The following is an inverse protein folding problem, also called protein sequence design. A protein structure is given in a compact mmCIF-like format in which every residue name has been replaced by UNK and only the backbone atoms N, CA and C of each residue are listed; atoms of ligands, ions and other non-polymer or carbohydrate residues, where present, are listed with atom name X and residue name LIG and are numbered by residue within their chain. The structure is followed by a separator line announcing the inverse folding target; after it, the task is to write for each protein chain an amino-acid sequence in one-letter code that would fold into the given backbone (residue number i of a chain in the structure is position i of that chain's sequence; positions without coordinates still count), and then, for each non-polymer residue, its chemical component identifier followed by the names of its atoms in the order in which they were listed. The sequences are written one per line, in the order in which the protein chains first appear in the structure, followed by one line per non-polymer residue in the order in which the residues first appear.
data_IF_389230358779
#
_entry.id   IF_389230358779
#
_cell.length_a   1.000
_cell.length_b   1.000
_cell.length_c   1.000
_cell.angle_alpha   90.00
_cell.angle_beta   90.00
_cell.angle_gamma   90.00
#
_symmetry.space_group_name_H-M   'P 1'
#
loop_
_entity.id
_entity.type
_entity.pdbx_description
1 polymer ?
#
# COMPACT_ATOMS: atom_id res chain seq x y z
N UNK A 1 25.14 -6.17 -5.94
CA UNK A 1 25.99 -5.36 -5.52
C UNK A 1 26.82 -4.68 -6.76
N UNK A 2 26.50 -4.86 -7.74
CA UNK A 2 27.26 -3.98 -8.99
C UNK A 2 25.91 -3.04 -9.14
N UNK A 3 24.88 -2.70 -9.52
CA UNK A 3 23.93 -2.22 -9.45
C UNK A 3 24.26 -0.59 -8.35
N UNK A 4 24.33 -1.08 -7.31
CA UNK A 4 24.50 0.50 -6.34
C UNK A 4 25.92 1.06 -7.04
N UNK A 5 27.20 0.14 -7.45
CA UNK A 5 28.20 0.63 -7.87
C UNK A 5 27.68 1.93 -8.92
N UNK A 6 27.05 1.26 -9.81
CA UNK A 6 26.61 2.15 -10.96
C UNK A 6 25.84 3.46 -10.52
N UNK A 7 25.18 3.82 -9.80
CA UNK A 7 24.32 4.84 -9.34
C UNK A 7 25.01 6.10 -8.75
N UNK A 8 26.25 5.44 -8.03
CA UNK A 8 27.22 6.70 -7.05
C UNK A 8 27.06 6.91 -5.94
N UNK A 9 26.18 5.44 -5.46
CA UNK A 9 25.73 5.49 -3.67
C UNK A 9 26.79 4.65 -3.02
N UNK A 10 27.91 4.34 -3.58
CA UNK A 10 28.89 3.61 -2.94
C UNK A 10 29.29 4.29 -1.77
N UNK A 11 29.41 4.00 -0.56
CA UNK A 11 30.49 4.80 0.69
C UNK A 11 29.31 6.08 1.08
N UNK A 12 27.58 6.17 0.62
CA UNK A 12 26.52 6.61 0.96
C UNK A 12 25.95 6.05 1.54
N UNK A 13 25.42 6.75 3.29
CA UNK A 13 24.01 6.02 3.88
C UNK A 13 22.70 6.37 2.80
N UNK A 14 22.12 5.35 2.78
CA UNK A 14 20.59 5.24 2.04
C UNK A 14 19.56 4.78 3.00
N UNK A 15 18.07 4.77 2.53
CA UNK A 15 17.35 4.32 2.84
C UNK A 15 16.78 3.56 1.54
N UNK A 16 16.61 1.96 1.46
CA UNK A 16 15.68 1.93 0.48
C UNK A 16 15.00 1.11 0.95
N UNK A 17 13.41 1.88 0.57
CA UNK A 17 11.89 1.38 0.35
C UNK A 17 11.43 0.24 -0.57
N UNK A 18 10.81 -0.43 -0.57
CA UNK A 18 10.10 -1.55 -1.17
C UNK A 18 8.77 -1.58 -1.20
N UNK A 19 7.87 -0.47 -2.15
CA UNK A 19 6.41 -0.13 -1.84
C UNK A 19 5.84 -1.00 -3.08
N UNK A 20 4.60 -1.84 -2.62
CA UNK A 20 3.71 -2.05 -3.33
C UNK A 20 2.07 -2.37 -3.08
N UNK A 21 0.81 -2.28 -3.62
CA UNK A 21 -0.41 -1.91 -3.94
C UNK A 21 -0.86 -3.39 -3.73
N UNK A 22 -1.79 -3.80 -3.02
CA UNK A 22 -2.82 -4.75 -3.02
C UNK A 22 -4.05 -4.44 -2.95
N UNK A 23 -5.00 -5.01 -3.94
CA UNK A 23 -6.16 -5.01 -3.33
C UNK A 23 -6.77 -5.71 -2.78
N UNK A 24 -7.94 -5.06 -1.43
CA UNK A 24 -7.98 -5.76 -0.85
C UNK A 24 -10.05 -6.21 -0.93
N UNK A 25 -10.20 -7.39 -1.66
CA UNK A 25 -11.76 -7.53 -1.89
C UNK A 25 -12.44 -8.11 -0.64
N UNK A 26 -13.30 -7.55 0.25
CA UNK A 26 -14.38 -8.01 0.49
C UNK A 26 -15.37 -8.93 0.32
N UNK A 27 -15.46 -8.82 -0.85
CA UNK A 27 -16.24 -9.88 -1.77
C UNK A 27 -15.50 -11.38 -1.58
N UNK A 28 -14.47 -11.37 -2.02
CA UNK A 28 -13.88 -12.52 -2.18
C UNK A 28 -14.20 -13.60 -1.03
N UNK A 29 -13.86 -13.27 0.44
CA UNK A 29 -14.38 -14.31 1.23
C UNK A 29 -15.89 -14.88 1.30
N UNK A 30 -16.31 -13.73 0.41
CA UNK A 30 -18.16 -14.44 0.69
C UNK A 30 -18.13 -14.89 -0.29
N UNK A 31 -17.87 -14.99 -1.68
CA UNK A 31 -17.69 -15.79 -3.01
C UNK A 31 -17.04 -17.23 -2.91
N UNK A 32 -15.98 -17.28 -2.09
CA UNK A 32 -15.51 -18.55 -2.31
C UNK A 32 -16.35 -19.79 -1.36
N UNK A 33 -17.15 -19.44 -0.85
CA UNK A 33 -17.85 -20.47 0.25
C UNK A 33 -17.31 -20.82 1.31
N UNK A 34 -16.38 -20.02 1.85
CA UNK A 34 -15.65 -20.11 2.64
C UNK A 34 -15.86 -19.39 4.04
N UNK A 35 -17.18 -18.97 3.95
CA UNK A 35 -17.91 -19.10 5.18
C UNK A 35 -18.32 -20.28 5.60
N UNK A 36 -17.53 -21.22 6.31
CA UNK A 36 -17.57 -22.41 6.73
C UNK A 36 -19.43 -22.58 6.74
N UNK A 37 -20.24 -23.34 6.50
CA UNK A 37 -21.64 -23.75 6.89
C UNK A 37 -21.44 -24.19 8.41
N UNK A 38 -20.29 -24.43 8.87
CA UNK A 38 -20.07 -25.06 10.71
C UNK A 38 -20.10 -24.17 11.45
N UNK A 39 -20.53 -22.94 11.05
CA UNK A 39 -20.79 -21.76 11.71
C UNK A 39 -21.70 -21.59 12.64
N UNK A 40 -23.03 -22.00 11.61
CA UNK A 40 -24.23 -22.03 11.39
C UNK A 40 -24.60 -23.11 12.43
N UNK A 41 -24.45 -22.41 14.28
CA UNK A 41 -25.44 -23.41 15.06
C UNK A 41 -26.95 -23.78 14.30
N UNK A 42 -26.13 -25.40 14.75
CA UNK A 42 -27.37 -26.10 14.51
C UNK A 42 -28.92 -26.27 14.74
N UNK A 43 -29.40 -24.70 15.36
CA UNK A 43 -30.60 -24.47 15.78
C UNK A 43 -31.61 -23.47 15.40
N UNK A 44 -30.89 -22.78 14.64
CA UNK A 44 -31.55 -21.74 13.78
C UNK A 44 -31.45 -21.76 12.57
N UNK A 45 -32.44 -22.25 11.23
CA UNK A 45 -32.16 -21.57 9.89
C UNK A 45 -32.40 -19.83 9.96
N UNK A 46 -31.06 -18.89 10.07
CA UNK A 46 -31.49 -18.21 9.76
C UNK A 46 -30.71 -18.23 8.59
N UNK A 47 -32.05 -18.33 7.37
CA UNK A 47 -31.93 -17.96 6.05
C UNK A 47 -31.39 -16.56 6.04
N UNK A 48 -30.01 -15.98 6.18
CA UNK A 48 -29.00 -14.52 5.67
C UNK A 48 -29.65 -15.01 3.84
N UNK A 49 -30.61 -13.91 3.75
CA UNK A 49 -30.67 -13.75 2.12
C UNK A 49 -29.24 -13.43 1.87
N UNK A 50 -29.03 -13.41 0.70
CA UNK A 50 -27.88 -12.99 0.35
C UNK A 50 -27.97 -11.68 -0.22
N UNK A 51 -27.08 -10.73 0.46
CA UNK A 51 -27.38 -9.08 0.04
C UNK A 51 -26.72 -9.36 -1.09
N UNK A 52 -27.18 -9.04 -1.81
CA UNK A 52 -26.18 -8.09 -3.14
C UNK A 52 -25.37 -6.90 -3.05
N UNK A 53 -24.42 -7.42 -2.38
CA UNK A 53 -23.33 -6.40 -1.90
C UNK A 53 -22.98 -5.89 -3.47
N UNK A 54 -22.97 -4.45 -3.99
CA UNK A 54 -22.93 -4.36 -5.29
C UNK A 54 -21.54 -3.98 -5.34
N UNK A 55 -21.39 -5.02 -6.56
CA UNK A 55 -20.14 -5.05 -6.77
C UNK A 55 -19.00 -4.06 -6.29
N UNK A 56 -19.73 -2.96 -7.31
CA UNK A 56 -19.02 -1.72 -7.73
C UNK A 56 -18.31 -0.70 -6.54
N UNK A 57 -18.68 -1.13 -5.34
CA UNK A 57 -18.35 -0.75 -4.18
C UNK A 57 -17.62 -0.52 -3.12
N UNK A 58 -16.53 -2.02 -3.84
CA UNK A 58 -15.66 -2.59 -2.37
C UNK A 58 -14.76 -2.85 -2.91
N UNK A 59 -14.04 -1.88 -3.96
CA UNK A 59 -12.69 -2.04 -4.14
C UNK A 59 -11.78 -0.86 -3.16
N UNK A 60 -11.15 -1.39 -2.28
CA UNK A 60 -10.12 -0.99 -1.66
C UNK A 60 -8.67 -1.41 -2.30
N UNK A 61 -6.92 -0.12 -1.72
CA UNK A 61 -6.12 -1.14 -2.19
C UNK A 61 -5.43 -0.75 -0.50
N UNK A 62 -4.73 -1.92 -0.48
CA UNK A 62 -3.97 -1.41 0.75
C UNK A 62 -2.32 -0.86 -0.26
N UNK A 63 -2.13 0.24 0.18
CA UNK A 63 -0.33 0.77 0.15
C UNK A 63 0.34 0.33 1.06
N UNK A 64 1.35 -1.44 0.90
CA UNK A 64 2.39 -0.80 1.88
C UNK A 64 3.91 -0.68 1.81
N UNK A 65 4.59 -0.26 2.73
CA UNK A 65 5.81 -0.01 2.47
C UNK A 65 6.94 -0.38 3.02
N UNK A 66 8.21 -1.40 3.46
CA UNK A 66 9.03 -2.09 4.08
C UNK A 66 10.02 -1.33 3.38
N UNK A 67 11.52 -1.29 4.40
CA UNK A 67 12.41 -0.45 4.42
C UNK A 67 13.60 -1.76 4.72
N UNK A 68 14.56 -1.36 4.59
CA UNK A 68 16.25 -2.06 5.01
C UNK A 68 16.44 -1.42 6.09
N UNK A 69 15.45 -0.64 7.10
CA UNK A 69 16.52 0.30 8.40
C UNK A 69 14.96 -0.31 9.50
N UNK A 70 15.31 -1.35 10.23
CA UNK A 70 14.50 -1.43 11.24
C UNK A 70 14.06 -0.55 12.18
N UNK A 71 14.77 0.65 12.54
CA UNK A 71 14.53 1.93 13.12
C UNK A 71 13.41 2.83 12.51
N UNK A 72 13.31 2.66 10.99
CA UNK A 72 12.43 3.35 10.48
C UNK A 72 11.61 2.87 9.89
N UNK A 73 11.34 1.23 9.82
CA UNK A 73 10.46 0.67 9.11
C UNK A 73 9.09 1.18 10.09
N UNK A 74 8.96 1.61 11.73
CA UNK A 74 7.87 1.57 12.17
C UNK A 74 6.92 2.92 11.75
N UNK A 75 7.92 3.68 11.26
CA UNK A 75 7.10 5.37 11.20
C UNK A 75 7.02 5.45 9.35
N UNK A 76 7.04 4.19 8.61
CA UNK A 76 7.01 4.39 6.82
C UNK A 76 5.24 4.52 6.87
N UNK A 77 4.64 5.12 6.04
CA UNK A 77 3.38 5.25 5.56
C UNK A 77 2.85 4.43 5.06
N UNK A 78 1.94 3.29 5.45
CA UNK A 78 1.15 2.21 5.42
C UNK A 78 -0.44 3.07 4.86
N UNK A 79 -1.13 2.84 4.03
CA UNK A 79 -2.27 3.73 3.43
C UNK A 79 -2.92 2.50 2.89
N UNK A 80 -4.23 2.67 3.81
CA UNK A 80 -5.12 2.10 3.40
C UNK A 80 -6.54 3.45 2.26
N UNK A 81 -6.65 2.91 1.49
CA UNK A 81 -7.09 3.50 0.65
C UNK A 81 -8.57 3.23 -0.09
N UNK A 82 -9.96 3.36 0.56
CA UNK A 82 -10.97 2.71 0.16
C UNK A 82 -11.78 3.70 -0.63
N UNK A 83 -12.40 3.12 -1.55
CA UNK A 83 -13.22 4.18 -2.53
C UNK A 83 -14.60 4.25 -1.99
N UNK A 84 -14.73 5.75 -2.29
CA UNK A 84 -15.76 6.96 -1.57
C UNK A 84 -16.36 7.81 -2.34
N UNK A 85 -17.51 7.92 -2.32
CA UNK A 85 -18.42 8.85 -3.37
C UNK A 85 -17.58 10.30 -2.56
N UNK A 86 -17.55 11.47 -3.76
CA UNK A 86 -17.22 13.12 -3.22
C UNK A 86 -18.01 13.33 -1.58
N UNK A 87 -18.95 12.60 -1.52
CA UNK A 87 -19.50 13.78 -0.20
C UNK A 87 -19.70 12.23 0.82
N UNK A 88 -19.34 11.18 0.94
CA UNK A 88 -18.20 10.25 2.16
C UNK A 88 -17.64 10.40 2.59
N UNK A 89 -17.54 10.94 3.78
CA UNK A 89 -16.38 11.12 4.60
C UNK A 89 -16.15 9.62 5.81
N UNK A 90 -15.21 8.54 5.57
CA UNK A 90 -14.99 7.87 6.05
C UNK A 90 -15.75 7.86 7.20
N UNK A 91 -16.56 6.86 8.13
CA UNK A 91 -16.95 6.60 9.42
C UNK A 91 -16.28 7.02 10.85
N UNK A 92 -16.49 7.73 11.07
CA UNK A 92 -15.92 8.14 12.53
C UNK A 92 -15.19 7.10 13.46
N UNK A 93 -16.19 6.60 13.77
CA UNK A 93 -15.94 5.05 14.50
C UNK A 93 -14.51 4.35 14.08
N UNK A 94 -14.17 4.42 12.26
CA UNK A 94 -13.44 3.62 12.01
C UNK A 94 -11.79 4.43 11.92
N UNK A 95 -11.72 5.78 12.11
CA UNK A 95 -10.70 6.62 12.43
C UNK A 95 -10.15 6.48 13.64
N UNK A 96 -11.18 6.45 14.65
CA UNK A 96 -11.17 6.57 15.68
C UNK A 96 -10.08 5.01 16.07
N UNK A 97 -10.63 4.16 15.88
CA UNK A 97 -10.30 2.96 15.72
C UNK A 97 -9.11 2.47 15.03
N UNK A 98 -8.77 3.09 14.12
CA UNK A 98 -7.55 2.74 13.05
C UNK A 98 -6.31 4.16 14.48
N UNK A 99 -6.76 5.01 15.01
CA UNK A 99 -5.91 5.95 15.95
C UNK A 99 -5.40 5.24 17.37
N UNK A 100 -6.41 4.43 17.31
CA UNK A 100 -6.03 3.68 18.93
C UNK A 100 -5.08 2.46 19.02
N UNK A 101 -4.85 2.13 17.26
CA UNK A 101 -4.37 1.10 17.18
C UNK A 101 -2.62 0.93 17.26
N UNK A 102 -2.60 2.28 17.40
CA UNK A 102 -0.63 2.74 17.49
C UNK A 102 -0.24 1.76 16.33
N UNK A 103 -0.67 1.58 14.94
CA UNK A 103 0.22 1.28 14.29
C UNK A 103 0.00 2.53 13.36
N UNK A 104 1.07 2.67 11.91
CA UNK A 104 1.48 3.82 11.30
C UNK A 104 0.41 3.47 9.71
N UNK A 105 -0.70 3.41 9.97
CA UNK A 105 -1.90 3.06 8.91
C UNK A 105 -2.21 4.79 9.14
N UNK A 106 -2.08 4.78 7.67
CA UNK A 106 -2.58 5.99 7.10
C UNK A 106 -4.31 5.78 6.62
N UNK A 107 -5.25 6.59 6.64
CA UNK A 107 -6.41 6.13 6.07
C UNK A 107 -6.50 7.66 4.98
N UNK A 108 -6.43 6.97 3.70
CA UNK A 108 -6.77 7.81 2.70
C UNK A 108 -7.95 7.39 2.04
N UNK A 109 -8.67 8.61 1.22
CA UNK A 109 -9.77 7.96 0.31
C UNK A 109 -9.67 8.80 -1.09
N UNK A 110 -10.38 7.72 -2.17
CA UNK A 110 -10.33 8.55 -3.44
C UNK A 110 -11.95 8.00 -4.11
N UNK A 111 -12.31 8.46 -4.85
CA UNK A 111 -13.62 8.04 -6.24
C UNK A 111 -13.49 6.79 -6.49
N UNK A 112 -12.19 6.29 -6.90
CA UNK A 112 -12.20 4.97 -7.56
C UNK A 112 -11.28 3.70 -6.39
N UNK A 113 -10.82 4.11 -5.09
CA UNK A 113 -9.93 3.24 -4.30
C UNK A 113 -8.83 2.29 -4.66
N UNK A 114 -8.66 3.57 -6.08
CA UNK A 114 -7.42 2.63 -6.34
C UNK A 114 -6.23 3.34 -6.33
N UNK A 115 -4.77 2.91 -6.71
CA UNK A 115 -3.76 4.27 -6.39
C UNK A 115 -3.59 4.87 -7.73
N UNK A 116 -3.83 5.88 -7.62
CA UNK A 116 -4.06 7.07 -8.93
C UNK A 116 -2.36 7.83 -8.71
N UNK A 117 -1.81 8.75 -10.04
CA UNK A 117 -0.74 9.63 -9.62
C UNK A 117 -0.80 10.70 -9.09
N UNK A 118 -1.65 10.98 -8.62
CA UNK A 118 -2.11 11.84 -7.49
C UNK A 118 -2.34 11.55 -6.32
N UNK A 119 -2.25 10.27 -5.99
CA UNK A 119 -2.04 8.78 -4.26
C UNK A 119 -0.73 9.27 -4.47
N UNK A 120 -0.08 8.85 -5.64
CA UNK A 120 1.17 8.73 -5.37
C UNK A 120 1.91 9.94 -5.25
N UNK A 121 1.92 10.71 -5.79
CA UNK A 121 2.73 11.60 -5.13
C UNK A 121 2.58 12.06 -3.92
N UNK A 122 1.28 12.11 -3.32
CA UNK A 122 1.47 12.66 -2.04
C UNK A 122 1.85 11.53 -1.41
N UNK A 123 1.85 10.49 -1.24
CA UNK A 123 2.68 9.27 -0.78
C UNK A 123 4.07 9.05 -0.62
N UNK A 124 5.02 9.77 -1.89
CA UNK A 124 6.11 9.89 -2.69
C UNK A 124 6.71 11.40 -1.34
N UNK A 125 5.71 12.24 -1.19
CA UNK A 125 5.48 13.18 -0.26
C UNK A 125 5.65 13.06 0.99
N UNK A 126 4.90 11.75 1.44
CA UNK A 126 5.15 11.57 2.91
C UNK A 126 6.02 10.91 3.06
N UNK A 127 6.18 9.82 2.35
CA UNK A 127 7.21 8.69 2.10
C UNK A 127 8.70 9.84 2.82
N UNK A 128 8.89 10.66 2.07
CA UNK A 128 9.73 11.90 1.91
C UNK A 128 10.48 12.52 3.35
N UNK A 129 8.89 13.25 4.21
CA UNK A 129 8.77 13.73 4.89
C UNK A 129 9.72 13.04 6.33
N UNK A 130 8.95 11.57 6.26
CA UNK A 130 9.28 10.68 7.36
C UNK A 130 10.78 10.17 7.39
N UNK A 131 11.26 9.78 6.25
CA UNK A 131 12.30 9.79 6.05
C UNK A 131 13.56 10.78 6.33
N UNK A 132 13.12 11.94 6.12
CA UNK A 132 14.06 12.99 6.29
C UNK A 132 14.16 13.48 7.65
N UNK A 133 12.77 13.50 8.77
CA UNK A 133 12.89 13.12 9.69
C UNK A 133 13.75 12.49 10.74
N UNK A 134 13.85 11.37 10.62
CA UNK A 134 14.35 9.84 10.94
C UNK A 134 16.14 9.60 10.27
N UNK A 135 16.24 9.81 8.74
CA UNK A 135 17.76 9.84 8.52
C UNK A 135 17.53 11.09 7.31
N UNK A 136 17.93 12.61 8.20
CA UNK A 136 17.98 13.77 7.01
C UNK A 136 19.16 13.39 5.50
N UNK A 137 19.95 12.98 6.08
CA UNK A 137 21.17 13.15 5.25
C UNK A 137 21.36 11.66 4.41
N UNK A 138 20.40 10.95 4.40
CA UNK A 138 20.51 9.74 3.71
C UNK A 138 19.82 9.70 2.28
N UNK A 139 20.45 9.31 1.09
CA UNK A 139 19.72 9.26 -0.03
C UNK A 139 17.97 8.23 0.25
N UNK A 140 17.64 8.33 -0.22
CA UNK A 140 16.07 7.73 -0.44
C UNK A 140 15.79 6.80 -1.49
N UNK A 141 15.54 5.55 -1.91
CA UNK A 141 15.51 4.36 -3.14
C UNK A 141 14.41 4.42 -2.76
N UNK A 142 13.37 4.41 -3.33
CA UNK A 142 11.84 4.11 -3.44
C UNK A 142 11.83 2.65 -4.90
N UNK A 143 11.87 1.42 -4.45
CA UNK A 143 11.78 -0.12 -5.26
C UNK A 143 9.85 0.12 -5.66
N UNK A 144 9.61 0.09 -7.21
CA UNK A 144 8.19 0.13 -7.23
C UNK A 144 7.85 -1.15 -8.86
N UNK A 145 7.08 -1.59 -8.68
CA UNK A 145 6.48 -2.19 -10.37
C UNK A 145 6.43 -1.43 -10.97
N UNK A 146 6.51 -1.35 -12.58
CA UNK A 146 6.26 -0.82 -13.74
C UNK A 146 4.59 -0.18 -13.68
N UNK A 147 3.83 -0.66 -12.69
CA UNK A 147 2.39 -0.12 -12.66
C UNK A 147 2.04 1.24 -13.67
N UNK A 148 1.04 1.64 -14.17
CA UNK A 148 0.91 2.75 -14.94
C UNK A 148 1.15 4.32 -14.12
N UNK A 149 0.54 4.05 -12.42
CA UNK A 149 0.29 4.83 -11.94
C UNK A 149 1.66 5.24 -11.53
N UNK A 150 2.75 4.39 -11.05
CA UNK A 150 3.91 4.72 -11.01
C UNK A 150 5.25 5.28 -11.79
N UNK A 151 4.71 4.81 -13.35
CA UNK A 151 6.13 4.79 -14.30
C UNK A 151 5.69 6.54 -14.42
N UNK A 152 4.47 6.98 -14.54
CA UNK A 152 3.78 8.14 -15.02
C UNK A 152 4.88 9.44 -15.22
N UNK A 153 4.95 10.18 -16.19
CA UNK A 153 5.96 11.45 -16.29
C UNK A 153 6.02 12.30 -15.02
N UNK A 154 4.56 12.96 -14.33
CA UNK A 154 4.58 13.63 -13.70
C UNK A 154 4.94 13.13 -12.46
N UNK A 155 4.71 11.54 -11.92
CA UNK A 155 5.15 10.83 -10.65
C UNK A 155 6.76 11.25 -10.75
N UNK A 156 7.14 10.91 -11.68
CA UNK A 156 8.91 10.88 -11.73
C UNK A 156 9.93 11.83 -11.45
N UNK A 157 8.66 13.18 -12.18
CA UNK A 157 9.20 14.41 -12.11
C UNK A 157 9.21 14.68 -10.49
N UNK A 158 8.17 14.24 -9.78
CA UNK A 158 7.93 14.76 -8.23
C UNK A 158 9.04 14.09 -7.53
N UNK A 159 8.91 12.54 -8.12
CA UNK A 159 9.77 11.84 -7.13
C UNK A 159 11.40 12.48 -7.34
N UNK A 160 11.71 13.29 -8.08
CA UNK A 160 12.72 13.52 -8.10
C UNK A 160 13.10 15.21 -8.13
N UNK A 161 12.13 15.70 -7.43
CA UNK A 161 11.88 17.18 -7.23
C UNK A 161 11.88 16.92 -5.67
N UNK A 162 11.71 15.72 -4.74
CA UNK A 162 12.18 15.32 -3.93
C UNK A 162 12.96 14.19 -3.43
N UNK A 163 14.05 14.68 -4.08
CA UNK A 163 15.50 13.85 -4.11
C UNK A 163 14.93 12.48 -4.08
N UNK A 164 14.06 11.99 -4.58
CA UNK A 164 13.86 10.61 -4.41
C UNK A 164 14.31 9.86 -5.78
N UNK A 165 15.25 8.59 -5.63
CA UNK A 165 15.47 7.55 -6.96
C UNK A 165 14.52 6.13 -6.71
N UNK A 166 13.86 6.84 -8.17
CA UNK A 166 12.84 5.36 -8.14
C UNK A 166 13.51 4.47 -8.98
N UNK A 167 13.49 3.18 -8.79
CA UNK A 167 13.77 1.61 -9.16
C UNK A 167 12.93 1.08 -9.43
N UNK A 168 12.61 1.26 -10.85
CA UNK A 168 11.46 0.11 -11.24
C UNK A 168 11.58 -1.43 -11.29
N UNK A 169 10.71 -2.42 -11.04
CA UNK A 169 11.10 -3.86 -11.63
C UNK A 169 10.58 -4.12 -12.55
N UNK A 170 10.96 -4.62 -13.61
CA UNK A 170 10.33 -5.30 -14.46
C UNK A 170 9.09 -6.21 -14.01
N UNK A 171 8.03 -6.06 -15.00
CA UNK A 171 7.02 -6.59 -14.78
C UNK A 171 6.88 -8.30 -14.87
N UNK A 172 7.98 -8.90 -15.29
CA UNK A 172 8.50 -9.98 -15.35
C UNK A 172 9.26 -10.96 -13.85
N UNK A 173 9.91 -9.90 -13.14
CA UNK A 173 10.82 -9.42 -12.39
C UNK A 173 9.98 -9.40 -11.00
N UNK A 174 8.96 -9.11 -10.96
CA UNK A 174 8.25 -8.77 -9.51
C UNK A 174 7.96 -9.66 -8.78
N UNK A 175 7.56 -10.92 -9.23
CA UNK A 175 7.75 -12.43 -8.36
C UNK A 175 9.08 -12.69 -7.76
N UNK A 176 9.90 -11.96 -7.89
CA UNK A 176 11.27 -12.06 -7.10
C UNK A 176 11.84 -10.46 -6.60
N UNK A 177 11.46 -9.34 -6.72
CA UNK A 177 12.33 -8.70 -6.64
C UNK A 177 11.39 -7.85 -6.02
N UNK A 178 9.69 -8.09 -6.01
CA UNK A 178 8.71 -7.34 -4.68
C UNK A 178 8.47 -8.11 -4.14
N UNK A 179 9.30 -7.26 -2.50
CA UNK A 179 9.23 -8.42 -1.27
C UNK A 179 7.83 -8.43 -0.57
N UNK A 180 7.38 -6.96 -1.29
CA UNK A 180 5.97 -7.57 -0.46
C UNK A 180 4.62 -8.46 -1.17
N UNK A 181 4.99 -8.53 -2.27
CA UNK A 181 4.16 -9.17 -3.05
C UNK A 181 4.38 -11.38 -2.53
N UNK A 182 5.84 -11.29 -2.17
CA UNK A 182 6.58 -12.22 -2.35
C UNK A 182 5.95 -12.95 -0.60
N UNK A 183 5.97 -11.95 0.41
CA UNK A 183 6.16 -12.27 1.81
C UNK A 183 5.15 -12.14 2.44
N UNK A 184 4.51 -10.87 2.04
CA UNK A 184 3.14 -10.02 2.83
C UNK A 184 1.97 -10.60 2.14
N UNK A 185 1.97 -9.87 0.86
CA UNK A 185 0.44 -10.38 0.25
C UNK A 185 0.17 -11.54 -0.55
N UNK A 186 1.04 -12.48 -0.38
CA UNK A 186 1.18 -14.05 -0.43
C UNK A 186 0.43 -14.47 0.48
N UNK A 187 0.45 -14.20 2.00
CA UNK A 187 -0.08 -14.60 3.22
C UNK A 187 -1.59 -13.50 3.41
N UNK A 188 -1.31 -12.80 2.68
CA UNK A 188 -3.01 -11.81 2.85
C UNK A 188 -4.28 -12.04 2.05
N UNK A 189 -3.34 -12.78 0.81
CA UNK A 189 -4.67 -13.50 0.11
C UNK A 189 -5.39 -15.01 0.05
#
# INVERSE_FOLDING_TARGET
MSWLLNVGLTGKEYVLVNMDETNLSYVDALKKGTVPNKLVLQHEKIRVAPRVVDRTNSRTSLMAAVCNDPTLQPHLPQVFLPRYSKEASPPKHLLEEYENTGYPLEYWHNTSGNVTPGVMKAWLTRLRSVVHSHRPSSWLLVVVDCATCHVEHSVLIHARRLGIVMVMVPSRLTWMLQLLDVYVFARLK
#
